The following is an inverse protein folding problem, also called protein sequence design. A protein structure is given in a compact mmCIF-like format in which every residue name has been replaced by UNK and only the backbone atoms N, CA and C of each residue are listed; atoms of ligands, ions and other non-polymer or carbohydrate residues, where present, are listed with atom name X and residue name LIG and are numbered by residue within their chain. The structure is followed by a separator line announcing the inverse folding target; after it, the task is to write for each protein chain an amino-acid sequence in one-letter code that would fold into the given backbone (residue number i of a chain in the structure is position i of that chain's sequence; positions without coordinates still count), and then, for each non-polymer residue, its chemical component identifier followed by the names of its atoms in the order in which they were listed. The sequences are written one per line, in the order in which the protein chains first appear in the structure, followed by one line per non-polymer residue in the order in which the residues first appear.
data_IF_778509279294
#
_entry.id   IF_778509279294
#
_cell.length_a   1.000
_cell.length_b   1.000
_cell.length_c   1.000
_cell.angle_alpha   90.00
_cell.angle_beta   90.00
_cell.angle_gamma   90.00
#
_symmetry.space_group_name_H-M   'P 1'
#
loop_
_entity.id
_entity.type
_entity.pdbx_description
1 polymer ?
#
# COMPACT_ATOMS: atom_id res chain seq x y z
N UNK A 1 71.70 35.10 -23.58
CA UNK A 1 70.99 33.77 -23.43
C UNK A 1 70.48 33.34 -24.72
N UNK A 2 70.63 32.55 -25.64
CA UNK A 2 70.96 30.95 -25.80
C UNK A 2 69.36 30.24 -25.58
N UNK A 3 68.79 29.41 -26.29
CA UNK A 3 69.61 28.24 -27.42
C UNK A 3 67.83 28.07 -28.07
N UNK A 4 67.24 28.36 -29.23
CA UNK A 4 67.92 27.44 -30.53
C UNK A 4 67.16 26.27 -30.51
N UNK A 5 66.19 25.55 -30.90
CA UNK A 5 66.01 24.78 -32.21
C UNK A 5 66.26 23.69 -32.40
N UNK A 6 64.93 22.87 -33.05
CA UNK A 6 64.78 22.45 -34.36
C UNK A 6 63.82 20.76 -33.86
N UNK A 7 62.52 21.23 -34.53
CA UNK A 7 62.22 20.68 -35.78
C UNK A 7 62.35 18.53 -36.00
N UNK A 8 61.13 18.34 -35.95
CA UNK A 8 60.26 16.93 -37.15
C UNK A 8 61.64 15.61 -37.36
N UNK A 9 61.50 14.67 -36.95
CA UNK A 9 60.84 13.43 -38.10
C UNK A 9 60.03 12.73 -37.90
N UNK A 10 58.95 12.26 -39.08
CA UNK A 10 58.09 11.18 -38.96
C UNK A 10 59.10 9.99 -39.21
N UNK A 11 58.78 8.65 -39.13
CA UNK A 11 58.32 7.30 -39.92
C UNK A 11 57.73 5.90 -38.99
N UNK A 12 56.63 5.52 -39.90
CA UNK A 12 55.86 3.85 -38.98
C UNK A 12 56.42 3.09 -39.28
N UNK A 13 56.15 1.91 -38.24
CA UNK A 13 55.87 0.33 -38.99
C UNK A 13 54.72 -0.50 -38.20
N UNK A 14 54.89 -1.41 -38.90
CA UNK A 14 53.73 -2.30 -38.53
C UNK A 14 54.23 -3.63 -38.35
N UNK A 15 52.92 -4.41 -37.71
CA UNK A 15 52.75 -5.79 -38.22
C UNK A 15 53.14 -6.45 -36.38
N UNK A 16 53.10 -7.75 -35.91
CA UNK A 16 51.77 -8.55 -35.99
C UNK A 16 51.28 -9.88 -34.59
N UNK A 17 50.17 -10.06 -35.15
CA UNK A 17 49.36 -10.87 -34.02
C UNK A 17 49.92 -11.85 -33.12
N UNK A 18 49.45 -11.65 -32.11
CA UNK A 18 48.59 -13.28 -31.91
C UNK A 18 47.77 -13.68 -30.69
N UNK A 19 46.51 -14.40 -30.78
CA UNK A 19 45.91 -15.22 -29.43
C UNK A 19 45.31 -14.98 -28.29
N UNK A 20 43.63 -14.66 -28.29
CA UNK A 20 42.74 -15.12 -27.56
C UNK A 20 42.87 -15.93 -26.11
N UNK A 21 42.75 -15.56 -25.32
CA UNK A 21 41.91 -16.39 -23.94
C UNK A 21 41.07 -15.71 -23.67
N UNK A 22 39.59 -16.25 -23.81
CA UNK A 22 38.42 -15.87 -23.14
C UNK A 22 38.32 -16.31 -21.78
N UNK A 23 38.20 -15.72 -20.74
CA UNK A 23 38.33 -16.00 -19.38
C UNK A 23 36.65 -15.41 -18.57
N UNK A 24 35.51 -15.92 -19.05
CA UNK A 24 34.02 -15.07 -18.77
C UNK A 24 34.37 -15.63 -17.13
N UNK A 25 34.39 -14.83 -16.24
CA UNK A 25 34.16 -15.18 -15.11
C UNK A 25 33.02 -14.05 -14.38
N UNK A 26 31.91 -15.08 -13.96
CA UNK A 26 30.60 -14.57 -13.48
C UNK A 26 30.11 -13.49 -12.33
N UNK A 27 29.10 -13.01 -13.33
CA UNK A 27 28.59 -11.81 -12.15
C UNK A 27 27.55 -12.88 -11.35
N UNK A 28 28.01 -12.36 -9.92
CA UNK A 28 27.19 -13.04 -8.93
C UNK A 28 25.84 -12.65 -8.53
N UNK A 29 25.10 -13.20 -9.54
CA UNK A 29 23.35 -12.62 -9.68
C UNK A 29 22.87 -12.32 -8.05
N UNK A 30 22.92 -11.15 -7.78
CA UNK A 30 21.85 -10.40 -7.04
C UNK A 30 20.66 -10.95 -7.79
N UNK A 31 19.65 -11.60 -7.00
CA UNK A 31 18.37 -12.39 -7.16
C UNK A 31 17.73 -10.73 -6.87
N UNK A 32 18.29 -9.59 -7.16
CA UNK A 32 17.30 -8.39 -7.44
C UNK A 32 16.47 -8.85 -8.49
N UNK A 33 15.21 -9.08 -7.89
CA UNK A 33 13.94 -9.18 -8.40
C UNK A 33 13.46 -7.78 -9.07
N UNK A 34 14.18 -7.76 -10.43
CA UNK A 34 14.04 -6.50 -11.19
C UNK A 34 12.02 -7.09 -11.36
N UNK A 35 11.73 -6.28 -10.21
CA UNK A 35 10.58 -5.95 -10.75
C UNK A 35 9.85 -5.18 -12.35
N UNK A 36 9.24 -5.50 -12.80
CA UNK A 36 8.79 -5.08 -14.28
C UNK A 36 8.71 -3.30 -13.81
N UNK A 37 9.51 -2.55 -14.31
CA UNK A 37 9.77 -1.35 -14.25
C UNK A 37 8.18 -0.26 -14.65
N UNK A 38 6.87 -1.66 -15.06
CA UNK A 38 6.04 -0.78 -15.16
C UNK A 38 5.23 -1.12 -13.67
N UNK A 39 5.78 -1.39 -12.55
CA UNK A 39 4.19 -2.58 -11.70
C UNK A 39 3.45 -1.70 -10.80
N UNK A 40 4.64 -0.51 -10.59
CA UNK A 40 4.14 0.99 -9.80
C UNK A 40 3.70 2.08 -10.25
N UNK A 41 4.06 2.12 -11.74
CA UNK A 41 4.19 3.45 -12.75
C UNK A 41 2.68 4.29 -12.54
N UNK A 42 1.61 3.53 -12.08
CA UNK A 42 0.43 3.95 -11.69
C UNK A 42 0.16 4.81 -10.30
N UNK A 43 1.10 4.10 -9.42
CA UNK A 43 1.26 4.73 -8.23
C UNK A 43 1.98 6.38 -7.87
N UNK A 44 3.36 6.29 -8.96
CA UNK A 44 3.53 7.52 -9.00
C UNK A 44 3.46 8.28 -10.12
N UNK A 45 2.66 8.29 -11.11
CA UNK A 45 2.15 9.09 -12.04
C UNK A 45 0.83 9.69 -11.25
N UNK A 46 0.33 9.47 -10.16
CA UNK A 46 -0.51 9.60 -9.37
C UNK A 46 0.02 10.44 -7.76
N UNK A 47 1.46 10.83 -8.00
CA UNK A 47 1.53 11.63 -6.50
C UNK A 47 1.97 10.59 -5.67
N UNK A 48 2.55 9.13 -5.51
CA UNK A 48 2.76 8.22 -4.86
C UNK A 48 4.52 8.39 -5.04
N UNK A 49 5.16 8.98 -3.82
CA UNK A 49 6.67 8.67 -4.32
C UNK A 49 7.18 7.34 -3.44
N UNK A 50 8.13 6.63 -3.65
CA UNK A 50 8.47 5.23 -3.06
C UNK A 50 9.31 5.46 -2.25
N UNK A 51 9.66 5.66 -1.15
CA UNK A 51 10.35 6.20 0.12
C UNK A 51 11.58 4.69 0.48
N UNK A 52 12.40 5.90 1.27
CA UNK A 52 13.48 5.26 0.92
C UNK A 52 13.84 3.44 2.01
N UNK A 53 14.25 2.55 1.98
CA UNK A 53 14.22 1.47 3.29
C UNK A 53 15.03 1.67 3.90
N UNK A 54 16.01 2.55 4.36
CA UNK A 54 16.70 2.89 5.87
C UNK A 54 15.43 3.87 6.42
N UNK A 55 14.53 4.52 5.90
CA UNK A 55 13.70 5.28 6.43
C UNK A 55 13.00 4.85 7.64
N UNK A 56 12.44 5.86 8.80
CA UNK A 56 12.40 5.01 10.29
C UNK A 56 10.78 4.79 9.80
N UNK A 57 9.91 6.04 8.93
CA UNK A 57 8.94 5.20 8.26
C UNK A 57 8.67 3.75 7.92
N UNK A 58 9.66 3.36 6.99
CA UNK A 58 9.71 2.20 6.24
C UNK A 58 10.17 0.87 7.32
N UNK A 59 11.62 1.37 8.21
CA UNK A 59 11.13 0.37 9.52
C UNK A 59 10.12 0.22 10.77
N UNK A 60 9.43 1.34 10.38
CA UNK A 60 8.09 1.36 11.25
C UNK A 60 6.98 0.39 10.80
N UNK A 61 6.38 0.62 9.38
CA UNK A 61 5.69 -0.37 8.46
C UNK A 61 6.08 -1.81 8.18
N UNK A 62 7.54 -1.99 8.43
CA UNK A 62 7.78 -2.73 7.70
C UNK A 62 7.66 -3.83 9.43
N UNK A 63 8.31 -3.59 10.61
CA UNK A 63 7.58 -3.97 11.88
C UNK A 63 6.53 -4.44 12.22
N UNK A 64 5.73 -3.43 11.33
CA UNK A 64 4.49 -3.55 11.84
C UNK A 64 3.77 -4.50 11.17
N UNK A 65 4.27 -4.98 9.70
CA UNK A 65 4.33 -6.27 9.08
C UNK A 65 4.12 -7.28 9.61
N UNK A 66 5.31 -7.28 9.76
CA UNK A 66 6.45 -8.72 10.00
C UNK A 66 6.07 -9.23 11.56
N UNK A 67 5.09 -8.05 12.88
CA UNK A 67 4.63 -8.78 14.04
C UNK A 67 3.11 -9.06 14.07
N UNK A 68 2.71 -8.86 12.51
CA UNK A 68 1.18 -9.09 12.61
C UNK A 68 0.92 -9.58 11.10
N UNK A 69 1.73 -10.40 10.53
CA UNK A 69 1.51 -11.61 9.53
C UNK A 69 2.13 -12.12 9.73
N UNK A 70 1.89 -13.02 10.84
CA UNK A 70 2.49 -13.76 11.94
C UNK A 70 3.06 -15.55 11.18
N UNK A 71 2.17 -16.04 10.00
CA UNK A 71 1.88 -17.09 9.24
C UNK A 71 3.17 -17.02 8.07
N UNK A 72 3.96 -16.58 7.65
CA UNK A 72 5.66 -17.24 7.40
C UNK A 72 6.57 -16.02 7.48
N UNK A 73 7.76 -16.68 7.77
CA UNK A 73 9.14 -15.71 7.63
C UNK A 73 9.09 -15.12 6.26
N UNK A 74 8.53 -16.00 5.06
CA UNK A 74 8.66 -15.71 3.76
C UNK A 74 7.71 -14.32 3.12
N UNK A 75 6.82 -13.75 3.99
CA UNK A 75 6.52 -12.57 3.65
C UNK A 75 7.16 -11.19 3.79
N UNK A 76 7.36 -10.29 2.23
CA UNK A 76 8.10 -9.40 2.37
C UNK A 76 8.04 -7.79 1.41
N UNK A 77 8.06 -7.08 2.56
CA UNK A 77 7.56 -5.63 1.95
C UNK A 77 8.48 -5.53 0.48
N UNK A 78 8.30 -5.15 -0.47
CA UNK A 78 8.79 -5.10 -1.79
C UNK A 78 8.76 -3.77 -2.38
N UNK A 79 7.50 -2.63 -1.67
CA UNK A 79 7.42 -1.57 -1.66
C UNK A 79 6.32 -0.92 -0.83
N UNK A 80 7.35 0.28 -0.62
CA UNK A 80 6.52 1.39 0.50
C UNK A 80 6.30 2.60 -0.42
N UNK A 81 4.97 3.54 -1.06
CA UNK A 81 4.40 4.50 -1.47
C UNK A 81 3.87 5.31 -0.89
N UNK A 82 4.62 6.37 -0.31
CA UNK A 82 4.04 7.00 0.42
C UNK A 82 2.88 8.34 -0.30
N UNK A 83 1.92 8.72 0.16
CA UNK A 83 0.84 9.73 -0.29
C UNK A 83 1.66 11.53 -0.39
N UNK A 84 2.59 11.71 -1.41
CA UNK A 84 3.07 13.33 -1.62
C UNK A 84 2.10 13.58 -2.76
N UNK A 85 1.01 13.28 -3.16
CA UNK A 85 0.10 14.22 -3.86
C UNK A 85 -0.48 15.52 -3.36
N UNK A 86 -0.03 16.24 -4.19
CA UNK A 86 0.03 17.29 -4.01
C UNK A 86 -1.38 18.49 -5.44
N UNK A 87 -1.82 17.31 -5.82
CA UNK A 87 -3.17 17.87 -6.65
C UNK A 87 -4.00 18.31 -5.66
N UNK A 88 -5.40 19.63 -6.06
CA UNK A 88 -5.88 20.46 -5.63
C UNK A 88 -6.58 19.48 -4.96
N UNK A 89 -7.52 18.27 -5.57
CA UNK A 89 -8.53 17.24 -4.89
C UNK A 89 -7.59 16.30 -3.60
N UNK A 90 -6.39 16.10 -3.85
CA UNK A 90 -5.69 15.02 -2.55
C UNK A 90 -5.37 16.08 -1.35
N UNK A 91 -5.20 17.90 -1.86
CA UNK A 91 -5.33 18.57 -0.43
C UNK A 91 -6.33 19.07 0.13
N UNK A 92 -7.51 19.16 -0.96
CA UNK A 92 -9.13 19.02 0.02
C UNK A 92 -8.97 18.39 0.53
N UNK A 93 -8.87 17.05 0.39
CA UNK A 93 -9.23 15.83 1.02
C UNK A 93 -8.19 15.47 2.23
N UNK A 94 -6.79 15.94 2.18
CA UNK A 94 -5.94 16.26 3.63
C UNK A 94 -6.75 17.36 4.15
N UNK A 95 -6.75 18.50 4.13
CA UNK A 95 -7.76 19.64 4.55
C UNK A 95 -9.13 19.36 4.95
N UNK A 96 -9.69 18.54 4.53
CA UNK A 96 -10.65 17.92 5.05
C UNK A 96 -11.12 17.13 6.02
N UNK A 97 -9.75 15.72 5.61
CA UNK A 97 -9.42 14.94 7.44
C UNK A 97 -9.05 16.06 8.34
N UNK A 98 -8.31 16.71 8.38
CA UNK A 98 -7.88 17.67 9.61
C UNK A 98 -9.06 18.59 9.78
N UNK A 99 -9.81 19.58 9.75
CA UNK A 99 -11.07 19.58 9.43
C UNK A 99 -11.89 18.73 10.67
N UNK A 100 -12.21 17.44 10.14
CA UNK A 100 -13.01 16.92 10.79
C UNK A 100 -11.98 16.42 12.01
N UNK A 101 -11.24 15.91 11.97
CA UNK A 101 -10.21 15.44 13.27
C UNK A 101 -10.26 16.50 14.25
N UNK A 102 -10.35 17.75 14.13
CA UNK A 102 -10.67 18.46 15.20
C UNK A 102 -11.78 18.88 15.66
N UNK A 103 -12.88 18.78 14.23
CA UNK A 103 -14.44 19.13 14.80
C UNK A 103 -14.62 17.37 15.63
N UNK A 104 -14.40 16.54 15.35
CA UNK A 104 -14.26 14.73 16.23
C UNK A 104 -13.88 14.99 17.33
N UNK A 105 -12.58 15.82 17.70
CA UNK A 105 -12.03 15.88 18.94
C UNK A 105 -13.32 16.92 19.75
N UNK A 106 -13.20 18.07 19.17
CA UNK A 106 -13.89 18.76 20.03
C UNK A 106 -15.37 18.73 20.65
N UNK A 107 -15.98 17.36 19.69
CA UNK A 107 -17.18 16.80 20.01
C UNK A 107 -17.31 15.55 20.99
N UNK A 108 -15.94 15.49 21.01
CA UNK A 108 -15.84 13.80 22.16
C UNK A 108 -14.66 14.15 23.31
N UNK A 109 -14.84 15.10 24.13
CA UNK A 109 -14.09 15.88 24.77
C UNK A 109 -12.42 15.82 24.62
N UNK A 110 -12.09 15.90 23.89
CA UNK A 110 -10.71 16.53 23.41
C UNK A 110 -9.81 15.75 22.86
N UNK A 111 -10.33 14.26 22.09
CA UNK A 111 -9.76 13.49 21.24
C UNK A 111 -10.70 13.03 19.92
N UNK A 112 -10.03 12.94 18.94
CA UNK A 112 -10.93 12.19 17.85
C UNK A 112 -10.55 10.92 17.57
N UNK A 113 -9.69 10.14 18.32
CA UNK A 113 -9.38 8.75 18.60
C UNK A 113 -8.76 8.73 16.56
N UNK A 114 -7.79 9.03 16.40
CA UNK A 114 -7.21 8.68 15.09
C UNK A 114 -6.10 7.23 15.06
N UNK A 115 -6.34 6.52 14.30
CA UNK A 115 -5.84 5.03 14.37
C UNK A 115 -5.53 4.66 12.88
N UNK A 116 -3.95 4.50 12.57
CA UNK A 116 -3.68 3.55 11.39
C UNK A 116 -4.67 2.37 11.28
N UNK A 117 -5.15 2.14 9.84
CA UNK A 117 -5.75 0.71 9.32
C UNK A 117 -6.01 0.63 8.23
N UNK A 118 -5.58 -0.95 7.85
CA UNK A 118 -5.05 -1.41 6.64
C UNK A 118 -6.61 -1.68 5.57
N UNK A 119 -6.16 -1.32 4.39
CA UNK A 119 -7.20 -1.64 3.79
C UNK A 119 -7.03 -2.39 2.62
N UNK A 120 -7.32 -3.82 2.52
CA UNK A 120 -7.12 -4.60 1.03
C UNK A 120 -7.82 -4.45 0.46
N UNK A 121 -7.89 -4.92 -0.77
CA UNK A 121 -8.56 -4.64 -2.00
C UNK A 121 -7.70 -5.55 -3.65
N UNK A 122 -8.34 -5.17 -4.84
CA UNK A 122 -7.71 -5.65 -5.56
C UNK A 122 -6.58 -4.43 -6.25
N UNK A 123 -5.81 -4.61 -6.96
CA UNK A 123 -4.89 -3.56 -7.62
C UNK A 123 -5.68 -2.92 -8.60
N UNK A 124 -6.90 -2.78 -9.42
CA UNK A 124 -7.58 -1.67 -9.56
C UNK A 124 -8.34 -0.97 -9.07
N UNK A 125 -8.99 -1.55 -7.66
CA UNK A 125 -9.80 -1.01 -6.78
C UNK A 125 -8.56 0.23 -6.16
N UNK A 126 -7.52 -0.31 -5.44
CA UNK A 126 -6.50 0.77 -5.21
C UNK A 126 -6.03 1.58 -6.30
N UNK A 127 -5.85 1.13 -7.52
CA UNK A 127 -5.70 2.55 -8.69
C UNK A 127 -6.95 3.39 -8.79
N UNK A 128 -8.10 2.91 -8.64
CA UNK A 128 -9.08 4.00 -8.54
C UNK A 128 -8.60 4.94 -7.07
N UNK A 129 -8.70 4.34 -6.14
CA UNK A 129 -8.64 4.82 -5.04
C UNK A 129 -7.35 6.29 -5.05
N UNK A 130 -6.22 5.58 -5.49
CA UNK A 130 -5.16 6.63 -5.87
C UNK A 130 -5.20 7.64 -7.06
N UNK A 131 -6.31 7.22 -7.71
CA UNK A 131 -6.21 8.46 -8.77
C UNK A 131 -7.36 9.22 -8.18
N UNK A 132 -8.71 8.84 -7.95
CA UNK A 132 -10.04 9.51 -7.47
C UNK A 132 -9.97 9.73 -5.67
N UNK A 133 -9.25 9.15 -4.96
CA UNK A 133 -9.84 8.72 -3.80
C UNK A 133 -11.25 7.65 -3.36
N UNK A 134 -11.19 7.59 -2.29
CA UNK A 134 -12.18 6.74 -2.48
C UNK A 134 -13.89 7.14 -2.18
N UNK A 135 -14.54 6.05 -3.00
CA UNK A 135 -15.62 6.41 -3.82
C UNK A 135 -16.63 5.31 -3.10
N UNK A 136 -18.16 5.61 -3.71
CA UNK A 136 -19.19 4.90 -2.99
C UNK A 136 -19.32 3.87 -3.87
N UNK A 137 -18.80 3.81 -5.20
CA UNK A 137 -18.97 3.28 -6.39
C UNK A 137 -17.76 2.04 -6.00
N UNK A 138 -17.34 1.59 -5.13
CA UNK A 138 -16.12 0.74 -4.72
C UNK A 138 -16.85 -0.73 -4.38
N UNK A 139 -17.74 -1.33 -5.11
CA UNK A 139 -17.99 -2.87 -5.49
C UNK A 139 -18.68 -3.40 -6.55
N UNK A 140 -18.77 -3.94 -7.61
CA UNK A 140 -19.37 -4.54 -7.97
C UNK A 140 -20.24 -5.80 -7.31
N UNK A 141 -20.00 -5.92 -6.51
CA UNK A 141 -20.27 -7.27 -5.85
C UNK A 141 -20.45 -6.88 -4.24
N UNK A 142 -22.22 -6.59 -3.51
CA UNK A 142 -22.65 -6.49 -2.81
C UNK A 142 -22.69 -5.24 -2.09
N UNK A 143 -23.90 -4.53 -2.17
CA UNK A 143 -24.37 -2.63 -1.61
C UNK A 143 -23.61 -2.80 -0.45
N UNK A 144 -22.19 -2.81 0.09
CA UNK A 144 -21.81 -2.45 1.19
C UNK A 144 -21.62 -0.62 1.45
N UNK A 145 -22.84 0.22 2.00
CA UNK A 145 -22.81 1.23 2.22
C UNK A 145 -22.15 1.90 3.23
N UNK A 146 -20.59 0.84 3.26
CA UNK A 146 -19.35 1.16 3.90
C UNK A 146 -18.46 0.72 3.69
N UNK A 147 -17.21 0.72 3.90
CA UNK A 147 -15.84 0.19 3.74
C UNK A 147 -15.68 -0.46 5.32
N UNK A 148 -14.70 -1.50 5.16
CA UNK A 148 -14.29 -1.90 6.32
C UNK A 148 -12.43 -2.28 6.37
N UNK A 149 -11.83 -1.78 7.36
CA UNK A 149 -10.95 -1.54 7.19
C UNK A 149 -10.14 -2.32 8.57
N UNK A 150 -9.19 -3.00 8.53
CA UNK A 150 -8.67 -3.54 9.56
C UNK A 150 -7.41 -3.02 10.35
N UNK A 151 -7.78 -3.10 11.74
CA UNK A 151 -6.63 -2.46 12.66
C UNK A 151 -5.11 -3.15 12.36
N UNK A 152 -4.26 -2.11 13.05
CA UNK A 152 -3.18 -2.56 12.46
C UNK A 152 -2.43 -4.07 13.29
N UNK A 153 -3.09 -4.40 14.46
CA UNK A 153 -2.94 -6.00 14.61
C UNK A 153 -3.54 -6.86 13.60
N UNK A 154 -4.58 -7.12 13.27
CA UNK A 154 -5.62 -7.34 12.21
C UNK A 154 -4.97 -7.69 10.41
N UNK A 155 -3.65 -7.20 10.23
CA UNK A 155 -3.27 -7.16 8.74
C UNK A 155 -3.65 -8.39 8.19
N UNK A 156 -3.48 -9.83 8.11
CA UNK A 156 -3.57 -10.59 7.98
C UNK A 156 -5.19 -10.79 7.04
N UNK A 157 -6.34 -9.96 8.09
CA UNK A 157 -7.72 -10.03 7.64
C UNK A 157 -7.77 -9.01 5.86
N UNK A 158 -6.87 -7.81 6.04
CA UNK A 158 -6.28 -6.84 4.94
C UNK A 158 -5.96 -7.64 3.75
N UNK A 159 -5.05 -8.64 4.37
CA UNK A 159 -4.34 -9.38 3.06
C UNK A 159 -4.81 -10.88 2.09
N UNK A 160 -5.69 -10.98 3.44
CA UNK A 160 -6.80 -12.08 3.02
C UNK A 160 -7.84 -11.57 1.67
N UNK A 161 -8.62 -9.98 1.62
CA UNK A 161 -8.96 -9.34 1.07
C UNK A 161 -8.35 -9.22 -0.04
N UNK A 162 -6.96 -9.08 0.02
CA UNK A 162 -6.70 -8.67 -1.32
C UNK A 162 -6.34 -9.45 -2.48
N UNK A 163 -5.91 -8.96 -3.52
CA UNK A 163 -6.06 -9.98 -4.45
C UNK A 163 -4.35 -10.09 -5.11
N UNK A 164 -3.73 -11.14 -5.43
CA UNK A 164 -2.45 -11.27 -6.15
C UNK A 164 -2.36 -10.20 -7.65
N UNK A 165 -1.92 -9.52 -7.82
CA UNK A 165 -1.48 -9.14 -9.24
C UNK A 165 -0.46 -9.78 -10.15
N UNK A 166 -0.48 -9.38 -11.70
CA UNK A 166 0.36 -10.34 -12.47
C UNK A 166 1.50 -10.38 -12.64
N UNK A 167 2.04 -9.68 -11.05
CA UNK A 167 3.52 -9.65 -11.05
C UNK A 167 3.75 -9.93 -9.59
N UNK A 168 2.87 -11.09 -8.76
CA UNK A 168 2.83 -12.41 -7.85
C UNK A 168 2.52 -11.13 -6.56
N UNK A 169 2.41 -9.98 -6.94
CA UNK A 169 2.01 -8.83 -5.30
C UNK A 169 1.06 -8.72 -4.94
N UNK A 170 0.66 -8.27 -3.64
CA UNK A 170 -0.28 -8.06 -3.22
C UNK A 170 -0.40 -6.31 -2.49
N UNK A 171 -0.95 -5.53 -3.12
CA UNK A 171 -1.35 -4.20 -2.91
C UNK A 171 -2.23 -4.10 -1.17
N UNK A 172 -1.73 -3.20 -0.47
CA UNK A 172 -2.65 -2.81 0.51
C UNK A 172 -2.33 -1.24 0.56
N UNK A 173 -3.35 -0.77 1.17
CA UNK A 173 -3.53 0.93 1.74
C UNK A 173 -3.24 0.79 3.20
N UNK A 174 -2.50 1.93 3.51
CA UNK A 174 -2.45 2.36 5.00
C UNK A 174 -3.01 3.75 5.33
N UNK A 175 -4.17 3.40 5.91
CA UNK A 175 -4.72 4.82 5.91
C UNK A 175 -4.63 5.64 7.62
N UNK A 176 -4.85 6.36 7.48
CA UNK A 176 -5.54 7.02 9.05
C UNK A 176 -6.27 7.24 8.97
N UNK A 177 -7.42 6.99 9.94
CA UNK A 177 -8.76 6.66 10.10
C UNK A 177 -9.13 7.10 11.42
N UNK A 178 -10.17 8.59 11.49
CA UNK A 178 -10.91 9.42 12.52
C UNK A 178 -11.81 8.13 13.12
N UNK A 179 -11.87 8.02 14.45
CA UNK A 179 -12.91 6.55 15.12
C UNK A 179 -14.11 7.77 15.53
N UNK A 180 -13.51 8.48 16.58
CA UNK A 180 -14.46 9.48 17.01
C UNK A 180 -14.80 8.35 18.44
N UNK A 181 -16.30 8.57 18.49
CA UNK A 181 -17.12 7.57 19.65
C UNK A 181 -17.49 6.41 18.19
N UNK A 182 -17.31 5.87 18.78
CA UNK A 182 -17.39 4.14 17.71
C UNK A 182 -18.63 3.64 18.62
N UNK A 183 -19.61 3.23 17.64
CA UNK A 183 -21.23 1.91 18.19
C UNK A 183 -20.61 0.73 17.50
N UNK A 184 -20.91 -0.43 18.23
CA UNK A 184 -20.93 -1.42 17.79
C UNK A 184 -21.88 -2.16 16.54
N UNK A 185 -21.35 -2.36 15.80
CA UNK A 185 -22.18 -3.08 14.35
C UNK A 185 -21.78 -4.37 14.45
N UNK A 186 -23.21 -4.90 14.50
CA UNK A 186 -23.08 -6.20 14.46
C UNK A 186 -23.67 -7.02 13.02
N UNK A 187 -23.16 -8.15 12.25
CA UNK A 187 -23.44 -8.70 11.58
C UNK A 187 -23.18 -7.98 10.19
N UNK A 188 -24.58 -8.13 8.59
CA UNK A 188 -23.95 -7.20 7.61
C UNK A 188 -24.27 -6.19 7.45
N UNK A 189 -23.67 -5.80 7.71
CA UNK A 189 -24.33 -3.57 7.89
C UNK A 189 -24.32 -3.30 6.43
N UNK A 190 -25.60 -3.86 5.83
CA UNK A 190 -25.30 -3.64 4.61
C UNK A 190 -26.70 -2.32 4.32
N UNK A 191 -28.11 -2.55 5.31
CA UNK A 191 -28.64 -1.16 5.12
C UNK A 191 -27.98 -0.30 5.81
N UNK A 192 -27.15 -0.17 6.86
CA UNK A 192 -26.73 1.04 7.57
C UNK A 192 -25.33 1.96 6.69
N UNK A 193 -26.36 3.08 5.98
CA UNK A 193 -25.50 4.04 5.52
C UNK A 193 -24.61 5.03 5.99
N UNK A 194 -25.17 5.23 7.39
CA UNK A 194 -24.68 6.62 8.52
C UNK A 194 -24.78 5.88 10.01
N UNK A 195 -24.24 6.42 10.88
CA UNK A 195 -24.10 5.97 12.16
C UNK A 195 -25.69 5.94 12.63
N UNK A 196 -25.96 5.46 13.71
CA UNK A 196 -27.25 5.00 14.08
C UNK A 196 -27.78 6.23 15.37
N UNK A 197 -26.71 7.04 15.28
CA UNK A 197 -27.68 8.13 15.67
C UNK A 197 -26.17 9.28 15.79
N UNK A 198 -26.54 10.51 15.60
CA UNK A 198 -25.43 11.53 15.46
C UNK A 198 -24.04 11.63 17.06
N UNK A 199 -24.22 11.25 17.48
CA UNK A 199 -23.70 10.64 18.91
C UNK A 199 -22.17 10.14 17.96
N UNK A 200 -22.14 8.94 17.01
CA UNK A 200 -21.50 8.22 16.76
C UNK A 200 -20.39 8.58 15.53
N UNK A 201 -19.56 7.89 15.57
CA UNK A 201 -18.44 8.46 14.58
C UNK A 201 -18.00 7.38 13.68
N UNK A 202 -17.80 6.19 14.01
CA UNK A 202 -17.33 5.28 12.78
C UNK A 202 -18.12 3.95 13.48
N UNK A 203 -17.88 2.70 12.91
CA UNK A 203 -18.65 1.46 13.47
C UNK A 203 -17.54 0.41 13.97
N UNK A 204 -17.61 -0.39 14.95
CA UNK A 204 -16.48 -1.35 14.73
C UNK A 204 -17.52 -2.58 15.40
N UNK A 205 -16.92 -3.91 15.20
CA UNK A 205 -17.76 -5.11 15.47
C UNK A 205 -17.14 -5.79 16.80
N UNK A 206 -16.03 -5.28 17.74
CA UNK A 206 -15.88 -5.36 18.65
C UNK A 206 -15.07 -3.89 19.59
N UNK A 207 -15.70 -3.48 20.76
CA UNK A 207 -14.98 -2.14 21.35
C UNK A 207 -13.64 -2.40 22.08
N UNK A 208 -13.68 -3.90 22.60
CA UNK A 208 -12.57 -3.84 23.59
C UNK A 208 -11.27 -4.91 22.53
N UNK A 209 -11.83 -5.55 21.82
CA UNK A 209 -10.78 -6.16 20.72
C UNK A 209 -11.12 -6.15 19.50
N UNK A 210 -11.31 -4.99 18.95
CA UNK A 210 -11.60 -4.37 17.44
C UNK A 210 -10.84 -5.52 16.67
N UNK A 211 -10.99 -6.22 15.34
CA UNK A 211 -10.79 -6.64 14.09
C UNK A 211 -11.13 -5.69 12.98
N UNK A 212 -12.44 -5.18 12.79
CA UNK A 212 -12.70 -4.47 11.86
C UNK A 212 -13.43 -3.12 12.21
N UNK A 213 -12.83 -1.99 11.80
CA UNK A 213 -13.42 -0.83 11.80
C UNK A 213 -14.48 -0.54 10.49
N UNK A 214 -15.39 0.31 10.79
CA UNK A 214 -16.31 0.29 9.58
C UNK A 214 -16.35 1.77 9.73
N UNK A 215 -16.51 2.29 8.21
CA UNK A 215 -16.75 3.43 7.77
C UNK A 215 -17.84 3.90 6.67
N UNK A 216 -18.59 4.59 6.90
CA UNK A 216 -19.91 4.57 5.79
C UNK A 216 -19.62 5.49 4.72
N UNK A 217 -19.96 5.11 3.49
CA UNK A 217 -19.45 5.98 2.91
C UNK A 217 -19.88 7.71 2.97
N UNK A 218 -20.64 7.86 3.77
CA UNK A 218 -22.05 9.36 3.61
C UNK A 218 -20.18 10.12 4.46
N UNK A 219 -19.83 9.33 5.58
CA UNK A 219 -18.26 9.87 5.95
C UNK A 219 -16.99 9.67 5.58
N UNK A 220 -16.57 8.88 4.28
CA UNK A 220 -15.01 7.99 3.77
C UNK A 220 -14.45 9.76 3.54
N UNK A 221 -14.91 10.54 2.54
CA UNK A 221 -14.41 11.70 2.25
C UNK A 221 -13.40 12.14 3.35
N UNK A 222 -13.65 12.30 4.36
CA UNK A 222 -13.43 13.17 5.87
C UNK A 222 -12.86 12.32 6.84
N UNK A 223 -12.95 11.24 7.03
CA UNK A 223 -12.85 10.28 7.96
C UNK A 223 -11.88 9.75 7.63
N UNK A 224 -11.31 9.07 6.61
CA UNK A 224 -10.19 8.30 6.39
C UNK A 224 -9.18 9.06 5.10
N UNK A 225 -7.89 8.73 5.51
CA UNK A 225 -6.88 9.60 4.48
C UNK A 225 -6.08 8.73 3.98
N UNK A 226 -5.64 8.51 3.04
CA UNK A 226 -4.52 7.26 2.41
C UNK A 226 -3.51 7.95 2.75
N UNK A 227 -2.09 7.26 3.42
CA UNK A 227 -1.11 7.69 3.72
C UNK A 227 0.05 6.65 3.12
N UNK A 228 -0.26 5.56 2.84
CA UNK A 228 0.42 4.90 2.16
C UNK A 228 -0.33 3.46 1.27
N UNK A 229 0.97 2.97 0.21
CA UNK A 229 0.45 2.18 -0.28
C UNK A 229 1.35 1.17 -0.22
N UNK A 230 1.22 0.01 0.19
CA UNK A 230 2.47 -1.31 0.92
C UNK A 230 2.19 -2.43 -0.14
N UNK A 231 3.33 -2.68 -0.92
CA UNK A 231 3.32 -3.74 -1.22
C UNK A 231 4.12 -5.31 -1.45
N UNK A 232 3.36 -6.39 -0.82
CA UNK A 232 3.45 -7.43 -0.36
C UNK A 232 3.93 -8.35 -1.45
N UNK A 233 4.93 -9.28 -1.16
CA UNK A 233 5.27 -10.69 -1.91
C UNK A 233 4.90 -11.47 -0.45
N UNK A 234 3.60 -12.04 -0.70
CA UNK A 234 3.03 -13.20 0.46
C UNK A 234 2.83 -14.82 -0.80
N UNK A 235 3.95 -15.40 -0.70
CA UNK A 235 3.93 -16.28 -1.71
C UNK A 235 3.25 -17.89 -1.03
N UNK A 236 2.94 -17.86 0.11
CA UNK A 236 2.06 -18.69 0.31
C UNK A 236 0.70 -18.68 0.72
N UNK A 237 0.34 -17.46 0.05
CA UNK A 237 -1.29 -16.94 0.11
C UNK A 237 -1.78 -17.41 -1.36
N UNK A 238 -0.98 -17.72 -2.27
CA UNK A 238 -1.04 -18.14 -3.82
C UNK A 238 -1.99 -19.40 -3.81
N UNK A 239 -1.76 -20.31 -3.06
CA UNK A 239 -2.43 -21.55 -2.71
C UNK A 239 -3.96 -21.71 -2.15
N UNK A 240 -4.46 -20.75 -1.32
CA UNK A 240 -5.49 -20.70 -0.62
C UNK A 240 -6.59 -20.63 -1.45
N UNK A 241 -6.63 -20.00 -3.04
CA UNK A 241 -7.85 -19.66 -4.00
C UNK A 241 -7.79 -20.78 -4.18
N UNK A 242 -7.25 -21.72 -4.91
CA UNK A 242 -7.53 -23.51 -5.13
C UNK A 242 -7.92 -24.30 -4.02
N UNK A 243 -7.95 -24.33 -2.51
CA UNK A 243 -8.57 -24.93 -1.51
C UNK A 243 -9.74 -24.37 -1.37
N UNK A 244 -10.55 -23.20 -2.12
CA UNK A 244 -11.84 -23.08 -1.47
C UNK A 244 -12.67 -22.61 -2.45
N UNK A 245 -12.28 -23.04 -3.25
CA UNK A 245 -13.01 -23.55 -5.00
C UNK A 245 -13.10 -24.93 -4.46
N UNK A 246 -11.91 -26.02 -4.28
CA UNK A 246 -12.70 -27.18 -4.65
C UNK A 246 -13.50 -27.41 -3.23
N UNK A 247 -13.29 -27.00 -2.12
CA UNK A 247 -14.73 -26.97 -0.92
C UNK A 247 -15.99 -26.80 -1.17
N UNK A 248 -16.57 -25.90 -2.18
CA UNK A 248 -17.44 -25.47 -2.52
C UNK A 248 -17.87 -26.15 -3.76
N UNK A 249 -17.23 -26.56 -4.50
CA UNK A 249 -17.57 -27.78 -5.41
C UNK A 249 -17.85 -29.49 -5.98
N UNK A 250 -18.35 -29.59 -4.23
CA UNK A 250 -18.36 -31.18 -4.18
C UNK A 250 -19.86 -31.21 -3.68
N UNK A 251 -20.32 -30.32 -3.23
CA UNK A 251 -22.22 -30.16 -3.21
C UNK A 251 -23.35 -29.59 -4.09
N UNK A 252 -23.63 -30.03 -4.70
CA UNK A 252 -24.32 -29.74 -5.87
C UNK A 252 -24.62 -30.32 -7.18
#
# INVERSE_FOLDING_TARGET
MNQVVAEEHQVSETMSSDEISEISDAMSGSNEIVSDPNCFQHFVANGFCKIDQSSLETCIIETSVAQNLQVDKRARVVAIHKNMNNSRSWQIRAHSFAVSMKAVADKCGGGANPKYAWYGASLDEIREIVTHGFSWRMKAAADTHSISLSPAKHLLDSVLRSTVDESGLRHLLLCRVILGKQEVVIGDSSDQFHPSSSEFDSGVDDISAPRKYIVWNSRLNFSVFLCYIVSLDVPYLSGFKEATIMSLGHHG
#
